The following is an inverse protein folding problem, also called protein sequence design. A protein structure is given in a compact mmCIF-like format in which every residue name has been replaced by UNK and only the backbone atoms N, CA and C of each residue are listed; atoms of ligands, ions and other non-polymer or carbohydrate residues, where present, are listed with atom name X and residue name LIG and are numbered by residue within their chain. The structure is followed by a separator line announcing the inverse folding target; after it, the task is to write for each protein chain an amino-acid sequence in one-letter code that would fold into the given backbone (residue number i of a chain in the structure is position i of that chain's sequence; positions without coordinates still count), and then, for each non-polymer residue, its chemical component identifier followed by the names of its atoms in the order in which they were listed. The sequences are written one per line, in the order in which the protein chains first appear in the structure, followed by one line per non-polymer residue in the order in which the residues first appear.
data_IF_266573588908
#
_entry.id   IF_266573588908
#
_cell.length_a   1.000
_cell.length_b   1.000
_cell.length_c   1.000
_cell.angle_alpha   90.00
_cell.angle_beta   90.00
_cell.angle_gamma   90.00
#
_symmetry.space_group_name_H-M   'P 1'
#
loop_
_entity.id
_entity.type
_entity.pdbx_description
1 polymer ?
#
# COMPACT_ATOMS: atom_id res chain seq x y z
N UNK A 1 -16.94 -23.29 16.54
CA UNK A 1 -16.81 -21.56 15.50
C UNK A 1 -16.24 -21.03 16.45
N UNK A 2 -14.85 -20.54 15.89
CA UNK A 2 -13.78 -19.85 16.29
C UNK A 2 -14.23 -18.80 15.71
N UNK A 3 -14.87 -17.47 16.32
CA UNK A 3 -14.61 -16.29 15.99
C UNK A 3 -13.44 -15.69 15.65
N UNK A 4 -12.93 -15.38 13.97
CA UNK A 4 -12.12 -15.10 13.73
C UNK A 4 -12.05 -13.19 14.03
N UNK A 5 -11.62 -13.19 15.22
CA UNK A 5 -11.42 -11.39 15.95
C UNK A 5 -10.29 -11.43 14.95
N UNK A 6 -10.31 -10.48 13.68
CA UNK A 6 -9.30 -9.75 12.55
C UNK A 6 -9.00 -8.67 14.02
N UNK A 7 -7.42 -8.35 13.83
CA UNK A 7 -7.24 -7.15 14.54
C UNK A 7 -7.69 -5.44 13.61
N UNK A 8 -8.72 -4.88 14.16
CA UNK A 8 -8.45 -3.45 14.09
C UNK A 8 -7.83 -2.83 13.14
N UNK A 9 -7.69 -2.58 12.00
CA UNK A 9 -6.68 -1.66 11.27
C UNK A 9 -6.96 -0.34 11.63
N UNK A 10 -5.98 0.19 12.61
CA UNK A 10 -5.96 1.58 12.66
C UNK A 10 -5.24 2.45 11.37
N UNK A 11 -6.30 3.10 11.16
CA UNK A 11 -5.99 4.55 9.84
C UNK A 11 -5.84 5.53 10.55
N UNK A 12 -4.87 6.06 10.45
CA UNK A 12 -4.22 8.23 10.19
C UNK A 12 -4.59 8.54 9.18
N UNK A 13 -5.11 9.69 8.95
CA UNK A 13 -5.23 10.24 7.50
C UNK A 13 -4.89 11.65 7.76
N UNK A 14 -4.09 12.21 6.69
CA UNK A 14 -3.66 13.68 6.67
C UNK A 14 -4.58 14.31 5.46
N UNK A 15 -5.11 14.98 6.19
CA UNK A 15 -5.97 15.74 4.80
C UNK A 15 -5.51 16.92 4.66
N UNK A 16 -4.31 17.90 4.75
CA UNK A 16 -4.10 18.73 4.22
C UNK A 16 -2.18 18.54 3.64
N UNK A 17 -2.11 19.13 3.16
CA UNK A 17 -0.52 19.46 2.80
C UNK A 17 0.08 20.05 3.50
N UNK A 18 1.23 19.54 3.94
CA UNK A 18 2.16 20.30 5.01
C UNK A 18 2.83 21.07 4.62
N UNK A 19 2.92 21.65 3.41
CA UNK A 19 3.60 22.71 3.10
C UNK A 19 2.39 23.89 3.09
N UNK A 20 1.91 23.54 2.15
CA UNK A 20 0.58 24.79 1.71
C UNK A 20 -0.64 24.89 2.68
N UNK A 21 -1.12 24.02 3.41
CA UNK A 21 -2.22 24.00 4.34
C UNK A 21 -3.36 23.47 2.95
N UNK A 22 -2.92 23.54 2.00
CA UNK A 22 -4.26 22.59 1.03
C UNK A 22 -5.18 21.13 1.24
N UNK A 23 -5.98 21.38 0.62
CA UNK A 23 -6.74 20.34 1.00
C UNK A 23 -6.93 19.34 -0.12
N UNK A 24 -6.59 19.99 -1.80
CA UNK A 24 -6.77 19.32 -3.03
C UNK A 24 -5.48 18.35 -3.16
N UNK A 25 -5.79 17.21 -3.49
CA UNK A 25 -5.15 16.12 -3.93
C UNK A 25 -5.00 15.54 -5.35
N UNK A 26 -3.90 15.27 -5.64
CA UNK A 26 -4.29 15.14 -7.59
C UNK A 26 -4.71 13.74 -7.96
N UNK A 27 -4.59 12.83 -7.04
CA UNK A 27 -5.57 11.73 -7.48
C UNK A 27 -6.75 11.76 -6.66
N UNK A 28 -7.01 12.24 -5.95
CA UNK A 28 -8.52 12.53 -5.37
C UNK A 28 -9.26 13.42 -6.36
N UNK A 29 -8.34 14.19 -6.98
CA UNK A 29 -9.27 15.10 -8.30
C UNK A 29 -9.58 14.23 -9.41
N UNK A 30 -8.57 13.43 -9.88
CA UNK A 30 -8.59 12.18 -10.89
C UNK A 30 -9.96 11.08 -10.30
N UNK A 31 -9.49 10.39 -9.46
CA UNK A 31 -10.58 9.39 -8.82
C UNK A 31 -12.06 9.88 -8.65
N UNK A 32 -12.15 11.24 -8.44
CA UNK A 32 -13.42 11.85 -8.77
C UNK A 32 -13.80 11.64 -9.98
N UNK A 33 -13.07 12.33 -10.90
CA UNK A 33 -13.47 12.50 -12.03
C UNK A 33 -13.84 11.31 -12.92
N UNK A 34 -13.30 9.99 -12.47
CA UNK A 34 -13.78 8.60 -12.91
C UNK A 34 -14.82 7.93 -12.28
N UNK A 35 -15.15 8.10 -10.98
CA UNK A 35 -16.35 8.16 -10.12
C UNK A 35 -17.49 9.20 -11.02
N UNK A 36 -17.70 10.39 -11.13
CA UNK A 36 -18.31 10.70 -12.15
C UNK A 36 -18.93 10.32 -13.39
N UNK A 37 -17.83 9.83 -13.90
CA UNK A 37 -17.75 8.65 -15.42
C UNK A 37 -18.76 7.35 -14.86
N UNK A 38 -18.82 6.92 -13.85
CA UNK A 38 -19.52 5.28 -13.61
C UNK A 38 -18.32 4.75 -13.59
N UNK A 39 -17.21 5.40 -13.94
CA UNK A 39 -15.67 3.87 -14.15
C UNK A 39 -15.55 3.23 -12.39
N UNK A 40 -16.05 3.87 -11.45
CA UNK A 40 -15.52 3.86 -10.12
C UNK A 40 -16.31 3.67 -9.56
N UNK A 41 -16.13 2.80 -8.29
CA UNK A 41 -17.05 2.19 -6.90
C UNK A 41 -17.54 3.85 -5.96
N UNK A 42 -17.61 4.74 -5.43
CA UNK A 42 -17.96 5.38 -4.58
C UNK A 42 -16.71 5.44 -3.21
N UNK A 43 -16.66 4.63 -2.94
CA UNK A 43 -16.18 4.04 -1.72
C UNK A 43 -14.51 4.10 -2.04
N UNK A 44 -14.14 3.66 -3.12
CA UNK A 44 -12.63 3.58 -3.51
C UNK A 44 -11.70 4.99 -3.76
N UNK A 45 -10.89 4.85 -3.44
CA UNK A 45 -9.84 5.49 -3.07
C UNK A 45 -8.26 5.81 -3.99
N UNK A 46 -8.12 6.33 -4.87
CA UNK A 46 -7.02 6.84 -5.54
C UNK A 46 -5.93 6.82 -4.79
N UNK A 47 -4.64 6.62 -5.03
CA UNK A 47 -3.43 7.08 -3.97
C UNK A 47 -2.12 6.80 -4.89
N UNK A 48 -1.09 7.30 -5.22
CA UNK A 48 0.07 7.33 -6.20
C UNK A 48 0.67 6.64 -5.65
N UNK A 49 1.30 6.56 -5.09
CA UNK A 49 2.07 5.41 -4.66
C UNK A 49 1.51 4.34 -2.91
N UNK A 50 1.99 3.23 -3.14
CA UNK A 50 1.73 2.80 -1.67
C UNK A 50 2.84 1.78 -0.87
N UNK A 51 3.22 2.38 0.08
CA UNK A 51 4.75 1.41 0.35
C UNK A 51 3.99 0.65 1.32
N UNK A 52 4.08 -0.47 1.62
CA UNK A 52 4.40 -1.60 2.65
C UNK A 52 5.44 -2.33 3.05
N UNK A 53 5.33 -2.31 4.49
CA UNK A 53 6.42 -2.74 5.53
C UNK A 53 5.31 -3.20 6.56
N UNK A 54 6.68 -4.25 6.60
CA UNK A 54 6.83 -5.05 8.20
C UNK A 54 6.95 -4.31 9.19
N UNK A 55 6.48 -4.29 10.63
CA UNK A 55 7.25 -3.24 11.90
C UNK A 55 7.88 -4.43 12.20
N UNK A 56 9.24 -4.02 11.88
CA UNK A 56 10.67 -5.19 12.19
C UNK A 56 11.11 -4.83 13.59
N UNK A 57 10.63 -4.98 14.73
CA UNK A 57 11.18 -4.39 15.97
C UNK A 57 12.13 -5.30 16.14
N UNK A 58 13.08 -6.55 15.53
CA UNK A 58 13.26 -7.60 15.52
C UNK A 58 14.57 -7.88 14.55
N UNK A 59 15.53 -7.74 15.09
CA UNK A 59 17.00 -8.11 14.15
C UNK A 59 16.64 -9.29 12.88
N UNK A 60 17.02 -9.10 11.72
CA UNK A 60 16.59 -10.07 11.02
C UNK A 60 16.79 -11.17 11.25
N UNK A 61 18.12 -12.26 12.22
CA UNK A 61 18.58 -13.02 12.44
C UNK A 61 17.11 -13.64 13.12
N UNK A 62 16.32 -13.02 14.13
CA UNK A 62 15.33 -12.81 15.15
C UNK A 62 13.80 -13.56 14.29
N UNK A 63 13.89 -12.56 13.11
CA UNK A 63 12.54 -12.84 12.03
C UNK A 63 12.69 -14.39 11.60
N UNK A 64 13.93 -15.01 11.37
CA UNK A 64 14.33 -16.17 10.65
C UNK A 64 13.18 -17.23 11.64
N UNK A 65 13.39 -16.68 13.12
CA UNK A 65 12.78 -17.47 14.31
C UNK A 65 11.46 -17.60 14.28
N UNK A 66 11.06 -16.44 13.84
CA UNK A 66 9.45 -16.52 13.56
C UNK A 66 8.54 -17.26 13.22
N UNK A 67 7.91 -18.14 13.76
CA UNK A 67 6.64 -19.78 12.87
C UNK A 67 5.92 -18.77 11.73
N UNK A 68 5.66 -19.52 11.05
CA UNK A 68 5.26 -19.45 9.89
C UNK A 68 3.72 -19.51 10.39
N UNK A 69 2.90 -18.71 9.71
CA UNK A 69 1.37 -18.51 10.70
C UNK A 69 1.61 -17.46 11.91
N UNK A 70 2.58 -16.89 11.90
CA UNK A 70 2.24 -15.70 13.70
C UNK A 70 1.89 -14.61 12.60
N UNK A 71 1.20 -13.84 13.29
CA UNK A 71 0.55 -12.21 13.12
C UNK A 71 1.99 -11.22 13.18
N UNK A 72 1.98 -10.57 12.50
CA UNK A 72 3.20 -9.94 12.26
C UNK A 72 2.52 -8.40 12.33
N UNK A 73 2.98 -7.22 12.44
CA UNK A 73 2.48 -6.21 12.70
C UNK A 73 2.81 -5.54 11.06
N UNK A 74 2.06 -4.78 10.46
CA UNK A 74 2.68 -4.04 9.21
C UNK A 74 1.90 -2.78 9.14
N UNK A 75 2.38 -1.98 8.18
CA UNK A 75 2.04 -0.71 7.76
C UNK A 75 2.01 -0.43 6.31
N UNK A 76 1.06 0.41 5.76
CA UNK A 76 0.66 1.17 4.62
C UNK A 76 1.05 2.66 4.92
N UNK A 77 1.81 2.92 3.91
CA UNK A 77 1.59 4.29 3.53
C UNK A 77 1.06 4.82 2.28
N UNK A 78 0.27 5.23 1.92
CA UNK A 78 -0.26 6.11 1.04
C UNK A 78 -0.16 7.34 0.90
N UNK A 79 1.09 7.80 -0.23
CA UNK A 79 1.52 8.89 -0.79
C UNK A 79 0.45 9.26 -1.94
N UNK A 80 0.75 10.89 -1.87
CA UNK A 80 -0.13 11.32 -2.44
C UNK A 80 0.50 13.26 -2.96
N UNK A 81 0.11 14.01 -3.92
CA UNK A 81 0.31 14.76 -4.60
C UNK A 81 -0.38 16.30 -4.35
N UNK A 82 -0.02 17.60 -3.68
CA UNK A 82 -0.85 18.59 -3.62
C UNK A 82 -0.76 19.03 -5.10
N UNK A 83 -2.13 19.35 -5.32
CA UNK A 83 -2.35 19.41 -6.43
C UNK A 83 -2.43 21.36 -7.03
N UNK A 84 -2.21 22.53 -5.45
CA UNK A 84 -1.48 23.33 -5.61
C UNK A 84 0.29 23.79 -5.71
N UNK A 85 0.53 22.86 -4.74
CA UNK A 85 2.07 23.08 -5.24
C UNK A 85 2.77 22.44 -5.20
N UNK A 86 2.17 21.16 -5.67
CA UNK A 86 3.06 19.94 -6.25
C UNK A 86 3.99 18.86 -4.87
N UNK A 87 3.85 19.32 -3.61
CA UNK A 87 4.68 18.81 -2.66
C UNK A 87 3.78 17.15 -2.61
N UNK A 88 5.07 16.26 -2.57
CA UNK A 88 4.76 15.12 -2.29
C UNK A 88 4.33 14.68 -0.80
N UNK A 89 3.56 14.12 -0.20
CA UNK A 89 3.41 13.65 1.51
C UNK A 89 2.62 12.48 1.51
N UNK A 90 2.48 11.47 2.76
CA UNK A 90 1.87 10.97 3.12
C UNK A 90 0.23 11.33 3.67
N UNK A 91 -0.49 10.89 2.58
CA UNK A 91 -2.03 11.07 3.06
C UNK A 91 -2.95 10.39 4.10
N UNK A 92 -2.22 9.07 3.68
CA UNK A 92 -2.74 8.21 4.88
C UNK A 92 -2.09 7.02 5.23
N UNK A 93 -1.44 6.49 6.68
CA UNK A 93 -1.10 5.75 6.74
C UNK A 93 -2.26 4.39 7.82
N UNK A 94 -1.66 3.35 7.38
CA UNK A 94 -2.98 1.96 7.69
C UNK A 94 -1.95 1.34 8.83
N UNK A 95 -1.92 1.00 9.80
CA UNK A 95 -1.22 -0.01 10.83
C UNK A 95 -2.54 -0.96 10.57
N UNK A 96 -2.17 -2.63 10.39
CA UNK A 96 -2.57 -3.55 10.12
C UNK A 96 -1.89 -5.00 10.54
N UNK A 97 -1.76 -6.05 10.62
CA UNK A 97 -1.76 -7.44 10.72
C UNK A 97 -1.76 -8.17 9.47
N UNK A 98 -0.45 -8.61 9.14
CA UNK A 98 -0.21 -9.69 8.26
C UNK A 98 0.17 -10.78 8.88
N UNK A 99 0.07 -12.07 7.81
CA UNK A 99 0.20 -13.51 8.44
C UNK A 99 1.82 -13.92 8.08
N UNK A 100 2.65 -14.27 8.66
CA UNK A 100 4.12 -15.01 7.86
C UNK A 100 3.53 -16.16 7.14
N UNK A 101 3.68 -16.14 6.13
CA UNK A 101 3.84 -17.02 4.62
C UNK A 101 5.20 -17.69 4.13
N UNK A 102 4.82 -18.75 4.24
CA UNK A 102 5.94 -19.60 3.66
C UNK A 102 6.62 -18.73 1.88
N UNK A 103 8.05 -18.99 2.25
CA UNK A 103 8.64 -17.66 0.40
C UNK A 103 7.69 -19.02 -0.30
N UNK A 104 6.74 -18.35 -1.48
CA UNK A 104 6.16 -18.88 -2.56
C UNK A 104 7.36 -19.18 -3.31
N UNK A 105 7.68 -20.57 -3.49
CA UNK A 105 8.73 -20.90 -4.73
C UNK A 105 8.38 -20.32 -5.70
N UNK A 106 9.02 -19.13 -6.21
CA UNK A 106 9.12 -18.27 -7.87
C UNK A 106 9.58 -19.54 -8.81
N UNK A 107 8.69 -19.50 -9.66
CA UNK A 107 9.34 -20.63 -10.53
C UNK A 107 10.45 -19.75 -11.24
N UNK A 108 11.50 -20.59 -11.68
CA UNK A 108 12.50 -19.62 -12.46
C UNK A 108 12.30 -19.24 -13.46
N UNK A 109 12.09 -17.86 -13.78
CA UNK A 109 12.14 -17.20 -15.09
C UNK A 109 13.14 -17.21 -16.05
N UNK A 110 13.70 -18.84 -16.38
CA UNK A 110 14.71 -18.72 -17.44
C UNK A 110 13.63 -19.05 -18.87
N UNK A 111 12.82 -18.73 -19.34
CA UNK A 111 11.86 -18.60 -20.41
C UNK A 111 11.37 -17.29 -20.90
N UNK A 112 11.86 -16.02 -20.94
CA UNK A 112 11.33 -15.14 -21.26
C UNK A 112 12.66 -14.06 -21.75
N UNK A 113 13.61 -14.76 -23.16
CA UNK A 113 13.98 -13.98 -23.39
C UNK A 113 13.76 -14.48 -24.82
N UNK A 114 12.94 -14.17 -25.62
CA UNK A 114 12.92 -14.46 -27.49
C UNK A 114 13.24 -13.16 -27.81
N UNK A 115 14.53 -13.37 -28.46
CA UNK A 115 15.07 -12.19 -29.27
C UNK A 115 14.13 -11.81 -30.67
N UNK A 116 13.67 -10.47 -30.56
CA UNK A 116 13.03 -9.82 -31.84
C UNK A 116 13.54 -9.87 -32.94
N UNK A 117 13.25 -11.32 -33.86
CA UNK A 117 13.79 -11.43 -35.29
C UNK A 117 13.52 -9.88 -36.31
N UNK A 118 14.10 -8.82 -36.15
CA UNK A 118 14.07 -8.34 -37.20
C UNK A 118 14.18 -8.97 -38.60
N UNK A 119 12.89 -8.13 -39.35
CA UNK A 119 12.74 -8.49 -40.98
C UNK A 119 12.46 -6.91 -41.59
#
# INVERSE_FOLDING_TARGET
MQENNKPESKIIRFDKCPNCGSKKRFASDMAQTVKDRGLMRMELEFWENIWQGVVRDVDPRQEAKVPFGTKVPTFYVCVTVCSDCGTIYAGKMVEDTTTKQLPQATAPTDKLINPISSS
#
